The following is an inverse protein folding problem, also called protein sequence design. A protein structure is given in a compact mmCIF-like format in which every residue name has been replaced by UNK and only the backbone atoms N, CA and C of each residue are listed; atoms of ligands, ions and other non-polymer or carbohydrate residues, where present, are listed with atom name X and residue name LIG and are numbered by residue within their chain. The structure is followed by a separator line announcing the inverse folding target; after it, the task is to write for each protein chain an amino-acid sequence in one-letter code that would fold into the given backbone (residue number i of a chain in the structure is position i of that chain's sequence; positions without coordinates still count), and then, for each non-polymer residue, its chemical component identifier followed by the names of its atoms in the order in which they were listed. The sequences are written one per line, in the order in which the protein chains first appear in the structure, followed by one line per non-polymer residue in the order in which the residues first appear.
data_IF_881372832599
#
_entry.id   IF_881372832599
#
_cell.length_a   1.000
_cell.length_b   1.000
_cell.length_c   1.000
_cell.angle_alpha   90.00
_cell.angle_beta   90.00
_cell.angle_gamma   90.00
#
_symmetry.space_group_name_H-M   'P 1'
#
loop_
_entity.id
_entity.type
_entity.pdbx_description
1 polymer ?
#
# COMPACT_ATOMS: atom_id res chain seq x y z
N UNK A 1 -3.01 -0.10 4.05
CA UNK A 1 -3.14 -0.91 5.00
C UNK A 1 -2.94 -0.79 6.75
N UNK A 2 -1.64 0.05 6.58
CA UNK A 2 -1.39 0.30 7.64
C UNK A 2 -2.27 1.36 8.52
N UNK A 3 -2.70 2.18 7.86
CA UNK A 3 -3.52 3.32 8.67
C UNK A 3 -4.68 2.81 9.02
N UNK A 4 -5.62 1.97 7.93
CA UNK A 4 -6.85 1.54 8.23
C UNK A 4 -7.05 0.62 8.95
N UNK A 5 -5.39 -0.17 9.68
CA UNK A 5 -5.83 -1.18 11.11
C UNK A 5 -5.16 -0.10 11.87
N UNK A 6 -4.63 0.64 11.79
CA UNK A 6 -4.44 1.28 13.02
C UNK A 6 -5.58 1.92 13.65
N UNK A 7 -6.45 2.85 12.90
CA UNK A 7 -7.56 3.62 13.02
C UNK A 7 -9.21 2.65 13.40
N UNK A 8 -8.69 1.15 12.70
CA UNK A 8 -9.46 -0.30 13.46
C UNK A 8 -9.34 -0.14 15.05
N UNK A 9 -8.10 -0.02 15.37
CA UNK A 9 -7.69 -0.41 16.70
C UNK A 9 -7.88 0.69 17.76
N UNK A 10 -7.47 1.89 17.32
CA UNK A 10 -7.51 3.61 18.03
C UNK A 10 -8.46 3.63 17.80
N UNK A 11 -9.41 4.00 16.50
CA UNK A 11 -10.85 4.96 16.73
C UNK A 11 -11.81 3.75 15.72
N UNK A 12 -12.12 2.86 16.34
CA UNK A 12 -13.18 1.93 15.37
C UNK A 12 -14.17 2.87 14.77
N UNK A 13 -14.57 4.01 15.71
CA UNK A 13 -15.70 5.39 14.96
C UNK A 13 -15.42 6.10 13.91
N UNK A 14 -13.93 6.23 13.94
CA UNK A 14 -13.64 6.69 12.83
C UNK A 14 -13.77 6.47 11.58
N UNK A 15 -14.16 7.20 10.28
CA UNK A 15 -14.24 6.69 8.96
C UNK A 15 -13.16 6.57 8.10
N UNK A 16 -12.59 5.72 8.40
CA UNK A 16 -11.43 5.60 6.82
C UNK A 16 -11.36 6.13 5.84
N UNK A 17 -12.69 5.85 4.85
CA UNK A 17 -13.21 7.12 3.70
C UNK A 17 -13.07 8.47 3.78
N UNK A 18 -13.34 8.99 4.93
CA UNK A 18 -13.57 10.45 4.90
C UNK A 18 -11.81 10.71 5.37
N UNK A 19 -11.23 9.94 6.17
CA UNK A 19 -9.94 10.63 6.65
C UNK A 19 -8.87 10.62 5.64
N UNK A 20 -8.62 9.48 4.64
CA UNK A 20 -8.11 9.45 3.74
C UNK A 20 -8.30 10.65 2.66
N UNK A 21 -9.78 10.54 2.39
CA UNK A 21 -10.28 12.09 1.41
C UNK A 21 -9.41 13.18 1.73
N UNK A 22 -9.46 13.24 3.24
CA UNK A 22 -9.19 14.51 3.40
C UNK A 22 -7.78 14.78 3.07
N UNK A 23 -6.70 13.77 3.50
CA UNK A 23 -5.37 14.19 3.34
C UNK A 23 -5.28 14.07 1.96
N UNK A 24 -5.97 13.15 0.88
CA UNK A 24 -6.17 13.50 -0.48
C UNK A 24 -6.18 15.03 -0.86
N UNK A 25 -6.49 15.57 -0.15
CA UNK A 25 -6.76 17.04 -0.77
C UNK A 25 -5.12 17.64 -0.75
N UNK A 26 -4.18 17.71 -0.06
CA UNK A 26 -3.69 17.74 -0.61
C UNK A 26 -2.77 17.43 -1.83
N UNK A 27 -2.29 17.73 -2.40
CA UNK A 27 -1.71 17.86 -4.07
C UNK A 27 -0.85 16.84 -4.30
N UNK A 28 0.19 17.00 -3.19
CA UNK A 28 1.22 16.25 -3.52
C UNK A 28 0.77 14.54 -2.88
N UNK A 29 -0.35 14.40 -2.03
CA UNK A 29 -0.48 12.72 -1.91
C UNK A 29 -1.85 12.55 -3.45
N UNK A 30 -2.82 13.75 -3.04
CA UNK A 30 -3.69 13.04 -4.04
C UNK A 30 -4.83 11.69 -3.45
N UNK A 31 -6.06 11.13 -4.37
CA UNK A 31 -6.97 10.05 -4.09
C UNK A 31 -6.78 9.02 -4.59
N UNK A 32 -5.34 8.84 -5.07
CA UNK A 32 -5.60 7.46 -5.86
C UNK A 32 -4.72 6.27 -4.93
N UNK A 33 -5.58 4.86 -4.79
CA UNK A 33 -4.63 3.79 -4.36
C UNK A 33 -4.55 3.90 -2.62
N UNK A 34 -5.78 4.49 -2.47
CA UNK A 34 -5.88 4.56 -0.54
C UNK A 34 -7.08 3.73 -0.74
N UNK A 35 -7.68 2.97 -1.23
CA UNK A 35 -9.06 2.62 -0.86
C UNK A 35 -8.49 0.76 -0.10
N UNK A 36 -9.31 0.84 0.76
CA UNK A 36 -9.25 -0.76 1.61
C UNK A 36 -10.66 -0.73 2.05
N UNK A 37 -10.89 -2.14 1.87
CA UNK A 37 -9.85 -2.96 0.51
C UNK A 37 -9.97 -2.69 -0.78
N UNK A 38 -9.30 -3.62 -1.31
CA UNK A 38 -8.92 -2.54 -2.85
C UNK A 38 -10.07 -3.06 -3.91
N UNK A 39 -9.26 -2.75 -5.17
CA UNK A 39 -10.57 -2.85 -6.01
C UNK A 39 -10.79 -4.46 -6.20
N UNK A 40 -9.89 -5.48 -5.70
CA UNK A 40 -10.12 -6.75 -5.70
C UNK A 40 -10.57 -7.30 -4.73
N UNK A 41 -11.44 -6.62 -3.29
CA UNK A 41 -12.02 -7.02 -2.03
C UNK A 41 -10.74 -7.25 -1.40
N UNK A 42 -9.78 -7.02 -1.37
CA UNK A 42 -8.46 -7.85 -0.65
C UNK A 42 -7.71 -7.02 0.10
N UNK A 43 -7.45 -6.94 0.96
CA UNK A 43 -6.97 -6.32 1.69
C UNK A 43 -5.28 -6.05 0.86
N UNK A 44 -4.81 -5.53 1.40
CA UNK A 44 -2.77 -5.16 0.60
C UNK A 44 -3.32 -5.01 -1.11
N UNK A 45 -2.28 -4.87 -1.65
CA UNK A 45 -1.93 -4.42 -3.08
C UNK A 45 -2.14 -5.12 -3.85
N UNK A 46 -2.46 -5.33 -5.17
CA UNK A 46 -2.20 -6.24 -5.70
C UNK A 46 -2.28 -6.11 -7.58
N UNK A 47 -3.19 -6.82 -8.26
CA UNK A 47 -3.67 -6.90 -9.64
C UNK A 47 -2.17 -6.91 -10.30
N UNK A 48 -2.71 -6.70 -12.34
CA UNK A 48 -1.80 -7.11 -12.93
C UNK A 48 -0.16 -6.30 -13.04
N UNK A 49 -0.13 -4.97 -12.59
CA UNK A 49 0.67 -4.52 -12.82
C UNK A 49 2.11 -4.04 -11.49
N UNK A 50 1.03 -3.63 -10.10
CA UNK A 50 2.04 -3.76 -9.20
C UNK A 50 2.83 -4.64 -9.32
N UNK A 51 2.33 -5.42 -8.74
CA UNK A 51 3.07 -6.98 -8.36
C UNK A 51 4.09 -7.05 -9.47
N UNK A 52 4.07 -7.21 -9.96
CA UNK A 52 4.98 -7.90 -11.52
C UNK A 52 6.01 -6.45 -11.75
N UNK A 53 5.70 -5.41 -11.71
CA UNK A 53 6.30 -3.88 -11.91
C UNK A 53 7.65 -3.79 -10.73
N UNK A 54 6.99 -3.91 -9.57
CA UNK A 54 7.63 -3.93 -8.04
C UNK A 54 8.82 -5.17 -8.28
N UNK A 55 8.27 -6.25 -8.84
CA UNK A 55 9.51 -7.64 -8.76
C UNK A 55 10.26 -6.89 -9.89
N UNK A 56 10.36 -6.98 -10.46
CA UNK A 56 11.03 -6.47 -11.69
C UNK A 56 12.21 -5.45 -11.45
N UNK A 57 11.82 -4.14 -10.78
CA UNK A 57 12.40 -3.07 -10.04
C UNK A 57 13.64 -3.57 -8.85
N UNK A 58 13.02 -4.11 -8.41
CA UNK A 58 13.66 -4.51 -7.38
C UNK A 58 15.00 -5.65 -7.53
N UNK A 59 14.47 -6.66 -8.80
CA UNK A 59 15.27 -7.35 -9.46
C UNK A 59 16.37 -6.62 -10.59
N UNK A 60 16.22 -5.30 -11.00
CA UNK A 60 16.85 -4.60 -11.33
C UNK A 60 18.41 -3.90 -10.76
N UNK A 61 17.36 -3.39 -9.58
CA UNK A 61 18.22 -2.74 -8.30
C UNK A 61 19.49 -3.50 -7.97
N UNK A 62 18.90 -4.74 -7.58
CA UNK A 62 19.78 -5.91 -7.04
C UNK A 62 20.96 -6.11 -7.79
N UNK A 63 20.77 -6.47 -9.05
CA UNK A 63 22.00 -5.93 -10.29
C UNK A 63 22.93 -4.63 -10.30
N UNK A 64 22.18 -3.95 -9.90
CA UNK A 64 22.88 -2.50 -9.79
C UNK A 64 23.62 -2.86 -8.78
N UNK A 65 23.27 -3.63 -7.72
CA UNK A 65 24.22 -3.29 -6.08
C UNK A 65 23.24 -2.42 -5.00
N UNK A 66 21.87 -2.43 -5.10
CA UNK A 66 21.29 -2.11 -4.38
C UNK A 66 19.90 -2.48 -3.80
N UNK A 67 19.86 -2.54 -2.54
CA UNK A 67 18.51 -3.34 -1.83
C UNK A 67 17.61 -2.82 -1.54
N UNK A 68 17.00 -1.24 -1.95
CA UNK A 68 15.68 -1.04 -1.90
C UNK A 68 15.29 -1.38 -0.58
N UNK A 69 15.75 -1.38 0.29
CA UNK A 69 14.88 -1.48 1.81
C UNK A 69 13.51 -1.47 2.10
N UNK A 70 13.12 -0.02 1.27
CA UNK A 70 11.62 0.92 1.62
C UNK A 70 10.83 -0.61 0.86
N UNK A 71 11.20 -0.77 -0.64
CA UNK A 71 10.01 -1.28 -1.29
C UNK A 71 10.20 -2.56 -0.87
N UNK A 72 11.32 -3.58 -0.88
CA UNK A 72 11.42 -4.81 -0.19
C UNK A 72 10.77 -4.90 0.68
N UNK A 73 10.44 -4.24 2.20
CA UNK A 73 9.75 -4.00 3.20
C UNK A 73 8.37 -4.10 2.73
N UNK A 74 7.69 -3.54 1.93
CA UNK A 74 6.51 -3.13 1.19
C UNK A 74 5.91 -3.94 0.66
N UNK A 75 6.64 -4.94 0.27
CA UNK A 75 6.33 -6.34 -0.91
C UNK A 75 5.88 -7.36 0.57
N UNK A 76 7.05 -7.33 1.58
CA UNK A 76 7.63 -8.26 2.73
C UNK A 76 5.33 -8.26 2.90
N UNK A 77 5.01 -6.97 3.64
CA UNK A 77 4.12 -6.88 4.40
C UNK A 77 2.65 -6.58 3.46
N UNK A 78 3.46 -6.30 2.37
CA UNK A 78 1.83 -6.56 1.70
C UNK A 78 1.26 -8.13 1.24
N UNK A 79 2.31 -9.12 1.43
CA UNK A 79 2.27 -10.34 1.67
C UNK A 79 1.56 -11.06 2.90
N UNK A 80 1.67 -10.57 3.81
CA UNK A 80 0.76 -10.91 5.50
C UNK A 80 -0.40 -10.24 5.17
N UNK A 81 -0.74 -9.08 4.65
CA UNK A 81 -1.90 -8.62 4.11
C UNK A 81 -3.22 -9.36 3.14
N UNK A 82 -2.53 -10.21 2.28
CA UNK A 82 -2.89 -11.02 0.78
C UNK A 82 -3.19 -12.51 1.61
N UNK A 83 -2.80 -12.51 2.62
CA UNK A 83 -3.04 -14.17 3.00
C UNK A 83 -4.50 -14.48 3.50
#
# INVERSE_FOLDING_TARGET
NDLYNLMQKAHPELDYDSTVYALGLDSRIGHSHNQVPGYDDKFGWGGHCLPKDTAAFVNFAERQGSDLPLIRSVRKINETHRK
#
